data_IF_894414095146
#
_entry.id   IF_894414095146
#
_cell.length_a   1.000
_cell.length_b   1.000
_cell.length_c   1.000
_cell.angle_alpha   90.00
_cell.angle_beta   90.00
_cell.angle_gamma   90.00
#
_symmetry.space_group_name_H-M   'P 1'
#
loop_
_entity.id
_entity.type
_entity.pdbx_description
1 polymer ?
#
# COMPACT_ATOMS: atom_id res chain seq x y z
N UNK A 1 -5.68 -19.96 0.32
CA UNK A 1 -5.70 -18.79 -0.66
C UNK A 1 -4.89 -17.65 -0.36
N UNK A 2 -3.70 -17.35 -0.24
CA UNK A 2 -2.85 -16.23 -0.06
C UNK A 2 -3.48 -14.54 -0.88
N UNK A 3 -3.52 -14.10 -0.48
CA UNK A 3 -4.17 -12.75 -0.86
C UNK A 3 -3.25 -12.11 -0.99
N UNK A 4 -2.80 -11.29 -2.55
CA UNK A 4 -2.09 -11.42 -3.68
C UNK A 4 -2.25 -9.42 -3.54
N UNK A 5 -0.68 -9.03 -4.13
CA UNK A 5 -0.89 -7.45 -4.35
C UNK A 5 -1.93 -6.81 -4.27
N UNK A 6 -2.47 -6.87 -5.55
CA UNK A 6 -3.96 -6.14 -5.94
C UNK A 6 -4.92 -6.53 -4.71
N UNK A 7 -5.06 -7.33 -3.92
CA UNK A 7 -6.29 -7.39 -2.97
C UNK A 7 -5.41 -6.25 -1.77
N UNK A 8 -4.22 -6.42 -1.56
CA UNK A 8 -4.25 -5.41 -0.58
C UNK A 8 -4.08 -3.70 -1.17
N UNK A 9 -4.24 -3.82 -1.96
CA UNK A 9 -4.50 -2.14 -2.85
C UNK A 9 -5.52 -2.05 -3.01
N UNK A 10 -6.17 -2.65 -3.27
CA UNK A 10 -8.32 -2.51 -3.26
C UNK A 10 -8.51 -2.55 -1.89
N UNK A 11 -8.18 -3.14 -0.55
CA UNK A 11 -8.26 -2.83 0.69
C UNK A 11 -8.00 -2.14 0.84
N UNK A 12 -6.91 -1.29 0.74
CA UNK A 12 -6.30 0.31 1.41
C UNK A 12 -7.22 1.33 0.76
N UNK A 13 -7.69 0.83 -1.10
CA UNK A 13 -8.21 2.00 -1.30
C UNK A 13 -9.75 1.97 -0.53
N UNK A 14 -10.51 1.10 0.01
CA UNK A 14 -11.71 0.91 0.30
C UNK A 14 -11.76 1.14 1.69
N UNK A 15 -10.86 0.94 2.50
CA UNK A 15 -10.57 0.88 3.66
C UNK A 15 -9.38 1.29 4.73
N UNK A 16 -10.20 3.22 5.07
CA UNK A 16 -9.52 4.10 5.83
C UNK A 16 -8.51 3.80 7.36
N UNK A 17 -9.46 2.61 7.40
CA UNK A 17 -9.29 1.65 9.10
C UNK A 17 -7.77 1.03 8.84
N UNK A 18 -8.19 -0.12 7.87
CA UNK A 18 -7.02 -0.66 7.22
C UNK A 18 -5.64 -0.03 5.87
N UNK A 19 -5.85 1.34 6.19
CA UNK A 19 -4.55 1.81 5.73
C UNK A 19 -3.75 2.65 7.01
N UNK A 20 -4.27 2.92 7.86
CA UNK A 20 -4.09 3.47 9.47
C UNK A 20 -3.20 2.24 9.83
N UNK A 21 -3.91 1.01 10.45
CA UNK A 21 -3.22 -0.39 10.53
C UNK A 21 -1.88 -0.42 9.75
N UNK A 22 -2.24 -0.54 8.26
CA UNK A 22 -1.06 -1.06 7.71
C UNK A 22 0.32 0.46 7.84
N UNK A 23 -0.29 2.17 7.86
CA UNK A 23 0.93 2.69 8.61
C UNK A 23 1.53 2.42 9.74
N UNK A 24 0.73 1.60 10.91
CA UNK A 24 0.82 1.60 12.10
C UNK A 24 2.10 0.48 12.11
N UNK A 25 1.39 -0.53 11.15
CA UNK A 25 2.16 -2.14 11.31
C UNK A 25 2.65 -2.70 10.03
N UNK A 26 3.01 -1.97 8.92
CA UNK A 26 3.51 -2.89 7.25
C UNK A 26 3.99 -3.85 7.44
N UNK A 27 5.07 -4.24 8.36
CA UNK A 27 5.73 -5.86 8.41
C UNK A 27 4.53 -6.54 9.03
N UNK A 28 3.31 -6.25 9.85
CA UNK A 28 2.70 -7.43 10.48
C UNK A 28 1.70 -7.56 9.10
N UNK A 29 0.64 -7.12 8.50
CA UNK A 29 0.30 -6.75 7.44
C UNK A 29 0.46 -7.72 6.22
N UNK A 30 1.73 -7.00 5.30
CA UNK A 30 2.66 -7.28 4.55
C UNK A 30 2.88 -9.19 4.97
N UNK A 31 2.98 -9.64 5.87
CA UNK A 31 3.61 -11.11 5.94
C UNK A 31 2.35 -12.08 5.73
N UNK A 32 1.20 -10.93 5.84
CA UNK A 32 -0.34 -11.91 5.66
C UNK A 32 -0.63 -12.33 4.27
N UNK A 33 0.40 -11.59 3.29
CA UNK A 33 0.31 -11.56 1.32
C UNK A 33 1.15 -11.92 1.25
N UNK A 34 1.20 -13.07 -0.05
CA UNK A 34 2.32 -13.22 -0.65
C UNK A 34 2.90 -12.11 -1.85
N UNK A 35 3.79 -11.56 -1.16
CA UNK A 35 4.87 -10.58 -1.30
C UNK A 35 6.42 -10.77 -1.75
N UNK A 36 6.67 -10.57 -2.87
CA UNK A 36 8.53 -10.87 -3.17
C UNK A 36 8.83 -9.78 -2.15
N UNK A 37 9.94 -9.54 -1.76
CA UNK A 37 11.07 -8.86 -0.95
C UNK A 37 10.95 -7.39 -1.92
N UNK A 38 11.09 -7.51 -3.26
CA UNK A 38 10.94 -6.22 -4.45
C UNK A 38 9.71 -5.48 -4.03
N UNK A 39 8.55 -6.29 -3.81
CA UNK A 39 7.26 -5.95 -3.76
C UNK A 39 6.85 -5.26 -2.47
N UNK A 40 7.24 -5.84 -1.48
CA UNK A 40 7.55 -5.50 -0.08
C UNK A 40 8.24 -4.22 0.17
N UNK A 41 9.42 -4.40 -0.59
CA UNK A 41 10.00 -2.61 -0.46
C UNK A 41 9.50 -1.70 -1.34
N UNK A 42 8.56 -2.10 -2.12
CA UNK A 42 8.12 -1.00 -3.00
C UNK A 42 6.92 -0.23 -2.06
N UNK A 43 6.37 -0.92 -1.74
CA UNK A 43 5.04 -0.56 -0.89
C UNK A 43 5.49 0.03 0.56
N UNK A 44 6.54 -0.10 0.96
CA UNK A 44 6.91 0.47 2.45
C UNK A 44 7.51 1.68 1.71
N UNK A 45 8.01 1.88 0.72
CA UNK A 45 8.47 3.40 0.30
C UNK A 45 7.04 3.79 -0.43
N UNK A 46 5.94 3.49 -1.17
CA UNK A 46 4.57 4.15 -1.05
C UNK A 46 3.80 4.42 0.08
N UNK A 47 3.97 3.50 1.31
CA UNK A 47 3.27 4.02 2.60
C UNK A 47 3.77 5.04 3.27
N UNK A 48 5.39 5.42 3.20
CA UNK A 48 6.21 6.05 3.85
C UNK A 48 5.64 7.54 3.13
N UNK A 49 5.94 7.90 1.55
CA UNK A 49 5.36 8.66 1.30
C UNK A 49 3.72 8.89 1.22
N UNK A 50 2.91 8.25 1.29
CA UNK A 50 1.57 8.11 1.46
C UNK A 50 1.37 8.87 3.48
N UNK A 51 2.38 8.63 4.39
CA UNK A 51 1.95 9.07 5.89
C UNK A 51 2.52 10.52 5.73
N UNK A 52 2.91 11.03 4.51
CA UNK A 52 3.34 12.59 4.21
C UNK A 52 2.29 13.20 3.84
N UNK A 53 1.48 12.98 2.93
CA UNK A 53 0.02 13.27 2.49
C UNK A 53 -0.81 13.28 3.57
N UNK A 54 -1.97 14.48 3.41
CA UNK A 54 -3.15 14.43 3.98
C UNK A 54 -3.84 13.24 3.55
N UNK A 55 -5.05 12.95 4.60
CA UNK A 55 -5.61 11.35 4.17
C UNK A 55 -6.85 11.39 3.53
N UNK A 56 -7.25 12.82 2.63
CA UNK A 56 -7.85 13.15 1.69
C UNK A 56 -7.08 13.62 0.88
N UNK A 57 -6.05 13.40 0.35
CA UNK A 57 -5.09 13.05 -0.78
C UNK A 57 -4.22 11.82 -0.89
N UNK A 58 -4.32 11.42 -0.13
CA UNK A 58 -3.23 9.89 -0.04
C UNK A 58 -3.99 8.84 -1.11
N UNK A 59 -5.17 8.64 -1.26
CA UNK A 59 -5.94 7.55 -2.31
C UNK A 59 -5.38 8.40 -3.70
N UNK A 60 -5.39 9.52 -3.63
CA UNK A 60 -4.76 10.25 -5.08
C UNK A 60 -3.17 10.45 -5.77
N UNK A 61 -2.85 10.12 -4.48
CA UNK A 61 -1.10 10.27 -4.40
C UNK A 61 -0.89 8.56 -5.07
N UNK A 62 -1.41 7.47 -3.84
CA UNK A 62 -1.48 5.86 -3.92
C UNK A 62 -1.51 6.12 -5.38
N UNK A 63 -2.19 6.59 -5.72
CA UNK A 63 -3.28 5.62 -7.33
C UNK A 63 -1.94 6.35 -8.21
N UNK A 64 -1.34 7.11 -8.29
CA UNK A 64 -0.95 8.20 -9.18
C UNK A 64 0.71 7.81 -9.78
N UNK A 65 1.34 7.41 -8.09
CA UNK A 65 2.81 7.12 -7.80
C UNK A 65 2.78 5.49 -8.11
N UNK A 66 1.45 4.34 -8.18
CA UNK A 66 1.58 2.73 -8.58
C UNK A 66 1.15 2.94 -10.24
N UNK A 67 1.11 3.58 -10.50
CA UNK A 67 0.13 3.71 -12.15
C UNK A 67 1.55 4.11 -12.80
N UNK A 68 2.60 5.32 -12.19
CA UNK A 68 3.82 5.59 -12.67
C UNK A 68 4.80 4.49 -12.62
N UNK A 69 4.73 3.74 -11.65
CA UNK A 69 5.68 2.61 -11.81
C UNK A 69 5.42 1.49 -12.18
N UNK A 70 3.96 0.97 -12.61
CA UNK A 70 3.97 0.15 -13.60
C UNK A 70 4.14 -0.18 -14.93
N UNK A 71 4.04 1.33 -15.37
CA UNK A 71 4.18 1.49 -16.85
C UNK A 71 5.74 1.46 -16.87
N UNK A 72 6.38 1.63 -16.54
CA UNK A 72 8.09 1.38 -16.52
C UNK A 72 8.33 0.23 -16.05
#
# INVERSE_FOLDING_TARGET
MSQRLPDLIGRAMVDSDFLADLQRAPDAILAQYELSDDERAAIQTALVRLADTPLNQRALVLRSTLLRRVAT
#
